data_IF_185544194731
#
_entry.id   IF_185544194731
#
_cell.length_a   1.000
_cell.length_b   1.000
_cell.length_c   1.000
_cell.angle_alpha   90.00
_cell.angle_beta   90.00
_cell.angle_gamma   90.00
#
_symmetry.space_group_name_H-M   'P 1'
#
loop_
_entity.id
_entity.type
_entity.pdbx_description
1 polymer ?
#
# COMPACT_ATOMS: atom_id res chain seq x y z
N UNK A 1 8.07 -3.41 33.11
CA UNK A 1 9.50 -3.76 32.83
C UNK A 1 9.26 -4.42 31.21
N UNK A 2 9.14 -3.66 30.51
CA UNK A 2 9.10 -4.61 29.44
C UNK A 2 9.99 -5.92 29.00
N UNK A 3 9.50 -6.95 28.26
CA UNK A 3 9.79 -8.06 28.46
C UNK A 3 11.50 -8.18 27.34
N UNK A 4 12.47 -8.02 27.04
CA UNK A 4 13.55 -8.00 26.32
C UNK A 4 13.42 -8.91 25.15
N UNK A 5 12.95 -10.16 25.14
CA UNK A 5 12.42 -10.96 24.21
C UNK A 5 11.61 -10.63 23.33
N UNK A 6 10.20 -9.83 23.74
CA UNK A 6 9.32 -9.03 23.33
C UNK A 6 9.90 -8.15 22.16
N UNK A 7 10.45 -7.26 22.71
CA UNK A 7 11.52 -6.12 21.68
C UNK A 7 12.09 -7.08 20.45
N UNK A 8 13.03 -7.80 20.65
CA UNK A 8 13.68 -8.91 19.46
C UNK A 8 12.84 -9.02 18.70
N UNK A 9 11.37 -9.69 19.54
CA UNK A 9 10.54 -10.43 18.23
C UNK A 9 10.16 -9.09 17.58
N UNK A 10 9.79 -8.11 18.08
CA UNK A 10 8.73 -6.80 17.42
C UNK A 10 9.69 -6.09 16.06
N UNK A 11 10.80 -6.35 16.29
CA UNK A 11 12.29 -6.13 15.27
C UNK A 11 12.62 -6.90 14.43
N UNK A 12 12.12 -8.28 14.70
CA UNK A 12 12.53 -9.02 13.73
C UNK A 12 11.42 -9.04 12.76
N UNK A 13 9.84 -9.15 13.53
CA UNK A 13 9.19 -8.93 12.73
C UNK A 13 9.11 -7.68 11.72
N UNK A 14 9.47 -6.51 12.13
CA UNK A 14 9.47 -5.40 11.44
C UNK A 14 10.71 -5.33 10.12
N UNK A 15 11.91 -5.96 10.63
CA UNK A 15 12.96 -6.38 9.67
C UNK A 15 12.24 -7.13 8.59
N UNK A 16 11.51 -8.48 8.72
CA UNK A 16 10.85 -9.55 7.90
C UNK A 16 10.31 -8.53 7.16
N UNK A 17 9.69 -7.78 7.43
CA UNK A 17 8.10 -7.18 6.68
C UNK A 17 9.04 -6.25 5.79
N UNK A 18 10.15 -5.08 6.72
CA UNK A 18 10.82 -4.88 5.36
C UNK A 18 11.86 -5.53 4.43
N UNK A 19 12.40 -6.65 4.71
CA UNK A 19 13.08 -7.08 3.49
C UNK A 19 11.59 -7.85 2.62
N UNK A 20 10.39 -7.93 2.95
CA UNK A 20 9.31 -8.55 2.09
C UNK A 20 9.15 -7.39 0.98
N UNK A 21 9.15 -6.04 1.93
CA UNK A 21 8.75 -5.02 0.90
C UNK A 21 10.32 -4.68 -0.24
N UNK A 22 11.21 -5.10 0.04
CA UNK A 22 11.96 -4.69 -0.50
C UNK A 22 13.07 -5.66 -1.65
N UNK A 23 12.08 -7.03 -1.33
CA UNK A 23 12.05 -7.87 -2.23
C UNK A 23 10.70 -7.90 -3.42
N UNK A 24 9.46 -7.38 -3.34
CA UNK A 24 8.23 -7.15 -3.49
C UNK A 24 8.14 -5.89 -4.48
N UNK A 25 8.48 -5.09 -3.94
CA UNK A 25 8.70 -3.43 -4.90
C UNK A 25 9.17 -4.02 -6.65
N UNK A 26 10.63 -4.60 -6.95
CA UNK A 26 11.33 -4.83 -7.87
C UNK A 26 9.99 -5.57 -8.72
N UNK A 27 9.12 -6.76 -7.99
CA UNK A 27 8.23 -7.72 -8.43
C UNK A 27 7.28 -6.44 -9.05
N UNK A 28 6.63 -5.95 -8.30
CA UNK A 28 5.41 -4.76 -8.71
C UNK A 28 5.35 -3.89 -9.77
N UNK A 29 6.99 -3.57 -9.79
CA UNK A 29 7.03 -3.13 -10.71
C UNK A 29 7.57 -3.64 -12.11
N UNK A 30 8.10 -4.61 -12.35
CA UNK A 30 8.21 -5.32 -13.50
C UNK A 30 6.66 -6.05 -14.08
N UNK A 31 6.40 -6.37 -13.08
CA UNK A 31 4.60 -6.43 -13.10
C UNK A 31 3.81 -5.54 -14.06
N UNK A 32 3.45 -4.39 -13.15
CA UNK A 32 3.71 -3.11 -14.06
C UNK A 32 3.80 -2.85 -15.43
N UNK A 33 5.16 -3.20 -15.39
CA UNK A 33 5.96 -2.51 -16.56
C UNK A 33 5.46 -3.64 -17.48
N UNK A 34 5.30 -5.08 -17.55
CA UNK A 34 4.94 -6.11 -18.49
C UNK A 34 3.02 -5.72 -18.42
N UNK A 35 2.57 -5.23 -17.64
CA UNK A 35 0.83 -4.53 -18.45
C UNK A 35 1.12 -3.42 -19.51
N UNK A 36 1.86 -2.93 -19.19
CA UNK A 36 2.35 -1.50 -20.25
C UNK A 36 2.82 -1.65 -20.95
N UNK A 37 3.48 -3.27 -21.34
CA UNK A 37 4.30 -3.51 -22.55
C UNK A 37 3.61 -4.69 -23.11
N UNK A 38 2.37 -5.02 -22.93
CA UNK A 38 1.28 -5.99 -23.77
C UNK A 38 0.32 -5.80 -24.30
N UNK A 39 0.12 -4.49 -24.81
CA UNK A 39 -0.43 -3.49 -25.37
C UNK A 39 0.08 -2.93 -27.04
N UNK A 40 1.53 -3.18 -26.00
CA UNK A 40 2.90 -2.49 -27.46
C UNK A 40 2.48 -3.74 -28.47
N UNK A 41 2.47 -5.09 -28.57
CA UNK A 41 2.31 -5.97 -29.58
C UNK A 41 0.97 -6.24 -30.20
N UNK A 42 -0.09 -5.51 -29.76
CA UNK A 42 -1.17 -5.42 -30.60
C UNK A 42 -2.26 -4.62 -31.21
N UNK A 43 -1.42 -3.32 -31.06
CA UNK A 43 -1.77 -2.22 -32.20
C UNK A 43 -0.75 -0.77 -32.34
N UNK A 44 0.36 -0.95 -32.89
CA UNK A 44 0.80 0.21 -32.91
C UNK A 44 0.91 1.09 -34.38
N UNK A 45 0.03 1.17 -34.99
CA UNK A 45 -0.09 2.04 -36.01
C UNK A 45 0.63 3.41 -35.29
N UNK A 46 1.68 3.75 -35.44
CA UNK A 46 2.30 5.20 -34.93
C UNK A 46 1.59 6.27 -35.19
N UNK A 47 1.04 6.72 -33.45
CA UNK A 47 0.24 7.40 -33.18
C UNK A 47 2.20 8.54 -32.57
N UNK A 48 2.46 9.60 -32.91
CA UNK A 48 3.50 10.51 -32.46
C UNK A 48 2.90 11.16 -31.15
N UNK A 49 3.64 10.83 -30.43
CA UNK A 49 3.58 11.76 -28.90
C UNK A 49 4.22 11.09 -28.14
N UNK A 50 4.06 9.52 -27.53
CA UNK A 50 4.86 8.86 -27.83
C UNK A 50 6.21 8.63 -26.96
N UNK A 51 7.25 8.97 -25.89
CA UNK A 51 8.47 9.27 -25.73
C UNK A 51 9.02 7.66 -25.40
N UNK A 52 9.85 6.72 -26.68
CA UNK A 52 10.51 6.26 -26.38
C UNK A 52 11.30 6.09 -25.47
N UNK A 53 11.47 5.50 -24.28
CA UNK A 53 12.03 5.02 -23.53
C UNK A 53 12.12 5.71 -21.90
N UNK A 54 11.70 5.70 -20.97
CA UNK A 54 12.35 6.01 -19.79
C UNK A 54 11.36 5.44 -18.28
N UNK A 55 11.86 4.52 -17.67
CA UNK A 55 11.44 4.15 -16.48
C UNK A 55 10.00 3.63 -16.32
N UNK A 56 10.01 3.24 -14.78
CA UNK A 56 8.39 3.37 -14.97
C UNK A 56 7.27 4.67 -14.69
N UNK A 57 6.94 5.07 -15.11
CA UNK A 57 5.92 5.77 -15.22
C UNK A 57 5.73 6.02 -14.20
N UNK A 58 6.10 7.53 -13.28
CA UNK A 58 5.12 8.14 -12.54
C UNK A 58 3.53 8.19 -12.64
N UNK A 59 2.56 7.60 -12.67
CA UNK A 59 1.51 7.88 -12.31
C UNK A 59 0.89 8.55 -11.46
N UNK A 60 0.47 9.72 -11.72
CA UNK A 60 0.23 10.54 -11.05
C UNK A 60 -1.26 10.33 -10.25
N UNK A 61 -1.90 9.21 -10.98
CA UNK A 61 -3.39 8.92 -10.43
C UNK A 61 -3.45 7.57 -10.42
N UNK A 62 -4.54 7.36 -9.46
CA UNK A 62 -4.97 5.57 -9.20
C UNK A 62 -5.95 5.74 -10.63
N UNK A 63 -6.24 5.01 -11.86
CA UNK A 63 -7.10 5.33 -12.49
C UNK A 63 -8.41 3.61 -12.38
N UNK A 64 -9.85 3.88 -11.97
CA UNK A 64 -10.79 3.02 -11.75
C UNK A 64 -11.09 2.08 -13.31
N UNK A 65 -11.05 2.55 -13.94
CA UNK A 65 -10.80 2.10 -15.57
C UNK A 65 -9.88 0.57 -15.72
N UNK A 66 -8.89 0.17 -14.45
CA UNK A 66 -8.03 -0.96 -14.43
C UNK A 66 -7.33 -0.89 -12.95
N UNK A 67 -8.39 -1.59 -12.38
CA UNK A 67 -7.98 -2.11 -10.85
C UNK A 67 -6.78 -2.69 -10.54
N UNK A 68 -6.42 -3.62 -11.84
CA UNK A 68 -5.30 -4.22 -11.49
C UNK A 68 -3.61 -2.87 -11.26
N UNK A 69 -3.77 -2.10 -12.67
CA UNK A 69 -2.48 -1.10 -12.67
C UNK A 69 -3.05 -0.25 -11.46
N UNK A 70 -4.27 0.24 -10.88
CA UNK A 70 -4.55 1.14 -9.82
C UNK A 70 -4.05 0.69 -8.70
N UNK A 71 -4.14 -1.35 -8.08
CA UNK A 71 -3.66 -1.60 -7.32
C UNK A 71 -1.60 -1.85 -7.54
N UNK A 72 -0.83 -2.15 -8.36
CA UNK A 72 -0.11 -2.07 -8.59
C UNK A 72 1.04 -1.28 -8.40
N UNK A 73 0.54 0.07 -8.75
CA UNK A 73 0.53 1.41 -7.91
C UNK A 73 0.79 1.90 -7.00
N UNK A 74 -0.34 1.68 -6.28
CA UNK A 74 -0.78 1.86 -5.20
C UNK A 74 0.46 1.15 -3.75
N UNK A 75 0.30 -0.24 -4.58
CA UNK A 75 1.14 -0.76 -3.61
C UNK A 75 2.79 -0.80 -3.88
N UNK A 76 3.31 -0.16 -4.59
CA UNK A 76 4.41 0.51 -4.96
C UNK A 76 4.84 1.96 -4.37
N UNK A 77 4.49 2.53 -4.23
CA UNK A 77 3.99 3.66 -3.29
C UNK A 77 4.17 3.55 -2.46
N UNK A 78 2.52 2.85 -1.89
CA UNK A 78 2.92 2.40 -0.35
C UNK A 78 4.20 1.64 0.40
N UNK A 79 4.82 0.71 -0.54
CA UNK A 79 5.88 0.03 -0.17
C UNK A 79 6.98 1.06 -0.47
N UNK A 80 7.46 1.63 -1.40
CA UNK A 80 8.79 2.65 -1.31
C UNK A 80 8.77 4.06 -0.30
N UNK A 81 7.39 4.07 0.48
CA UNK A 81 7.12 5.08 1.45
C UNK A 81 7.48 4.65 2.51
N UNK A 82 6.60 3.07 3.41
CA UNK A 82 7.43 2.53 4.08
C UNK A 82 8.52 1.84 4.51
N UNK A 83 9.45 1.87 3.21
CA UNK A 83 10.60 1.79 4.03
C UNK A 83 11.17 2.10 4.48
N UNK A 84 11.48 3.44 4.79
CA UNK A 84 12.06 4.65 5.54
C UNK A 84 11.54 4.67 6.69
N UNK A 85 10.14 4.91 6.76
CA UNK A 85 9.56 4.63 8.25
C UNK A 85 9.70 3.01 9.31
N UNK A 86 10.00 2.27 8.48
CA UNK A 86 10.26 1.05 8.90
C UNK A 86 11.85 1.10 9.75
N UNK A 87 12.56 1.32 9.05
CA UNK A 87 14.08 1.68 8.87
C UNK A 87 14.33 2.51 10.96
N UNK A 88 13.63 3.82 10.48
CA UNK A 88 13.13 4.56 11.75
C UNK A 88 12.62 4.26 13.22
N UNK A 89 12.03 2.92 12.68
CA UNK A 89 11.07 2.87 13.74
C UNK A 89 11.81 1.43 14.56
N UNK A 90 12.42 0.63 13.47
CA UNK A 90 13.41 -0.36 13.96
C UNK A 90 14.34 0.40 14.80
N UNK A 91 14.83 1.45 14.43
CA UNK A 91 16.35 2.04 15.12
C UNK A 91 15.37 3.06 16.84
N UNK A 92 14.30 3.43 16.50
CA UNK A 92 14.30 3.36 18.22
C UNK A 92 13.96 2.34 18.89
N UNK A 93 13.59 1.38 18.67
CA UNK A 93 13.50 -0.50 19.25
C UNK A 93 14.60 -0.44 19.49
N UNK A 94 15.71 -0.40 18.54
CA UNK A 94 17.54 -0.71 19.03
C UNK A 94 17.42 0.50 19.90
N UNK A 95 17.71 1.70 20.49
CA UNK A 95 17.44 2.92 21.30
C UNK A 95 17.16 2.61 22.60
N UNK A 96 16.27 1.33 22.84
CA UNK A 96 15.23 0.94 23.75
C UNK A 96 14.05 2.23 24.03
N UNK A 97 13.77 2.88 22.78
CA UNK A 97 12.29 3.66 23.10
C UNK A 97 11.14 2.53 23.49
N UNK A 98 10.07 3.08 24.48
CA UNK A 98 9.13 2.43 24.64
C UNK A 98 8.20 1.22 23.68
N UNK A 99 7.89 -0.03 23.59
CA UNK A 99 7.31 -0.48 22.28
C UNK A 99 6.56 -0.16 22.00
N UNK A 100 5.12 -0.06 22.97
CA UNK A 100 4.16 0.22 22.68
C UNK A 100 3.84 1.86 21.80
N UNK A 101 4.60 2.61 22.75
CA UNK A 101 5.22 3.98 21.78
C UNK A 101 5.12 4.08 20.25
N UNK A 102 6.19 3.82 19.83
CA UNK A 102 7.16 2.64 18.90
C UNK A 102 5.52 2.32 18.03
N UNK A 103 5.16 1.59 18.67
CA UNK A 103 4.29 0.57 17.45
C UNK A 103 2.84 1.40 17.14
N UNK A 104 2.60 2.23 18.30
CA UNK A 104 1.04 3.51 17.88
C UNK A 104 1.62 4.25 17.10
N UNK A 105 3.06 4.75 17.31
CA UNK A 105 3.43 5.63 16.22
C UNK A 105 4.08 5.25 14.66
N UNK A 106 4.59 3.56 14.83
CA UNK A 106 4.35 3.23 13.22
C UNK A 106 2.93 3.19 12.60
N UNK A 107 2.06 2.64 13.43
CA UNK A 107 0.28 2.46 13.11
C UNK A 107 -0.14 3.95 12.40
N UNK A 108 0.16 4.98 12.82
CA UNK A 108 0.25 6.36 12.60
C UNK A 108 0.22 6.72 11.24
N UNK A 109 2.13 6.15 10.74
CA UNK A 109 2.87 6.60 9.83
C UNK A 109 2.03 5.82 8.70
N UNK A 110 1.69 4.27 9.19
CA UNK A 110 1.44 3.55 8.18
C UNK A 110 -0.35 4.27 7.85
N UNK A 111 -0.75 4.68 8.81
CA UNK A 111 -2.05 5.19 8.27
C UNK A 111 -1.93 6.74 7.00
N UNK A 112 -0.84 7.32 7.58
CA UNK A 112 -1.00 8.76 6.57
C UNK A 112 -0.20 8.31 5.19
N UNK A 113 0.67 7.44 4.86
CA UNK A 113 0.75 6.82 3.88
C UNK A 113 0.22 6.20 3.20
N UNK A 114 -1.16 5.16 3.88
CA UNK A 114 -1.88 4.69 3.05
C UNK A 114 -2.74 5.89 2.54
N UNK A 115 -3.08 6.79 3.43
CA UNK A 115 -4.20 7.77 3.02
C UNK A 115 -3.49 8.69 1.79
N UNK A 116 -2.54 9.22 2.17
CA UNK A 116 -1.65 9.86 0.98
C UNK A 116 -1.44 9.35 -0.50
N UNK A 117 -1.17 7.46 -0.28
CA UNK A 117 -1.51 6.93 -1.24
C UNK A 117 -3.18 6.97 -2.32
N UNK A 118 -4.28 6.80 -1.63
CA UNK A 118 -5.19 6.59 -1.66
C UNK A 118 -6.25 7.87 -1.83
N UNK A 119 -5.77 8.84 -1.55
CA UNK A 119 -6.28 9.81 -1.64
C UNK A 119 -6.97 10.62 -2.53
N UNK A 120 -6.19 10.14 -3.77
CA UNK A 120 -6.46 10.53 -5.21
C UNK A 120 -7.97 9.53 -5.26
N UNK A 121 -8.21 8.80 -4.10
CA UNK A 121 -9.55 7.19 -5.16
C UNK A 121 -11.00 7.42 -4.60
N UNK A 122 -11.30 8.80 -4.70
CA UNK A 122 -12.76 9.34 -4.44
C UNK A 122 -14.22 8.43 -4.98
N UNK A 123 -13.43 7.87 -5.91
CA UNK A 123 -14.81 6.37 -6.36
C UNK A 123 -14.83 5.82 -5.70
N UNK A 124 -13.39 4.70 -5.06
CA UNK A 124 -13.84 3.65 -4.41
C UNK A 124 -14.03 3.97 -2.46
N UNK A 125 -13.90 5.30 -2.32
CA UNK A 125 -14.22 5.33 -1.19
C UNK A 125 -15.98 5.71 -1.28
N UNK A 126 -16.42 6.44 -2.42
CA UNK A 126 -18.08 6.40 -2.42
C UNK A 126 -18.68 4.60 -2.50
N UNK A 127 -17.50 4.07 -3.29
CA UNK A 127 -18.16 2.61 -3.32
C UNK A 127 -18.19 1.83 -2.11
N UNK A 128 -17.85 2.55 -1.07
CA UNK A 128 -17.50 1.68 0.55
C UNK A 128 -19.14 1.68 0.85
N UNK A 129 -19.76 3.09 0.53
CA UNK A 129 -20.97 3.17 1.19
C UNK A 129 -22.10 2.93 0.46
N UNK A 130 -21.75 1.74 -0.55
CA UNK A 130 -22.92 1.11 -1.45
C UNK A 130 -22.93 0.00 -1.33
N UNK A 131 -21.42 -0.03 -0.74
CA UNK A 131 -21.30 -1.77 -0.38
C UNK A 131 -22.16 -2.59 1.40
N UNK A 132 -23.16 -3.64 0.81
CA UNK A 132 -23.59 -4.23 1.93
C UNK A 132 -22.67 -4.84 3.00
N UNK A 133 -23.24 -4.88 4.30
CA UNK A 133 -21.91 -5.18 5.49
C UNK A 133 -21.38 -6.17 4.76
N UNK A 134 -22.31 -7.65 4.37
CA UNK A 134 -22.07 -8.74 4.21
C UNK A 134 -20.93 -8.72 3.53
N UNK A 135 -20.75 -8.14 2.28
CA UNK A 135 -19.79 -7.64 1.10
C UNK A 135 -18.31 -7.13 1.58
N UNK A 136 -18.62 -6.23 2.40
CA UNK A 136 -17.27 -5.97 3.29
C UNK A 136 -16.61 -6.88 4.14
N UNK A 137 -17.55 -7.65 4.82
CA UNK A 137 -17.14 -8.73 5.65
C UNK A 137 -16.21 -9.97 5.15
N UNK A 138 -16.68 -9.96 3.58
CA UNK A 138 -15.91 -11.05 3.10
C UNK A 138 -14.94 -10.35 1.89
N UNK A 139 -14.90 -9.09 2.09
CA UNK A 139 -13.79 -8.23 1.54
C UNK A 139 -12.53 -8.46 1.96
N UNK A 140 -12.90 -7.80 3.06
CA UNK A 140 -11.60 -8.13 4.62
C UNK A 140 -11.14 -9.49 4.58
N UNK A 141 -12.12 -10.70 4.53
CA UNK A 141 -11.32 -12.08 5.20
C UNK A 141 -11.08 -12.52 3.61
N UNK A 142 -11.41 -11.95 2.24
CA UNK A 142 -11.16 -13.11 1.11
C UNK A 142 -11.49 -12.43 -0.18
N UNK A 143 -10.60 -11.06 -0.24
CA UNK A 143 -10.47 -10.47 -1.47
C UNK A 143 -10.26 -11.25 -2.63
N UNK A 144 -11.33 -10.79 -3.50
CA UNK A 144 -11.69 -11.56 -5.03
C UNK A 144 -10.82 -10.81 -6.07
N UNK A 145 -9.83 -10.76 -6.34
CA UNK A 145 -9.03 -10.05 -7.15
C UNK A 145 -8.42 -8.18 -6.53
N UNK A 146 -8.11 -7.61 -7.39
CA UNK A 146 -7.52 -6.17 -7.21
C UNK A 146 -8.06 -5.17 -6.89
N UNK A 147 -9.45 -5.33 -7.79
CA UNK A 147 -10.28 -4.32 -6.85
C UNK A 147 -11.35 -4.31 -5.08
N UNK A 148 -10.91 -5.43 -5.15
CA UNK A 148 -11.22 -6.29 -3.57
C UNK A 148 -10.12 -6.10 -2.94
N UNK A 149 -8.97 -6.08 -3.33
CA UNK A 149 -7.60 -5.53 -2.37
C UNK A 149 -7.87 -3.84 -2.49
N UNK A 150 -8.17 -3.02 -3.37
CA UNK A 150 -7.65 -1.70 -3.04
C UNK A 150 -8.74 -1.42 -1.93
N UNK A 151 -10.18 -1.94 -2.29
CA UNK A 151 -11.10 -1.69 -1.68
C UNK A 151 -10.68 -2.28 0.33
N UNK A 152 -10.02 -3.37 0.26
CA UNK A 152 -10.24 -3.58 1.85
C UNK A 152 -8.52 -2.73 2.33
N UNK A 153 -7.99 -1.80 1.53
CA UNK A 153 -6.96 -0.77 1.93
C UNK A 153 -7.95 0.04 2.28
N UNK A 154 -8.69 0.55 1.47
CA UNK A 154 -9.41 1.56 2.11
C UNK A 154 -10.39 1.20 3.39
N UNK A 155 -11.24 0.10 3.47
CA UNK A 155 -11.84 -0.36 4.57
C UNK A 155 -11.06 -0.05 5.82
N UNK A 156 -9.76 -0.68 5.73
CA UNK A 156 -8.93 -0.20 6.33
C UNK A 156 -8.33 1.01 7.44
N UNK A 157 -8.11 2.37 6.27
CA UNK A 157 -7.59 3.68 6.75
C UNK A 157 -9.54 4.27 7.42
N UNK A 158 -10.58 3.54 6.76
CA UNK A 158 -11.94 4.00 7.30
C UNK A 158 -11.96 3.58 8.96
N UNK A 159 -11.68 2.37 8.88
CA UNK A 159 -11.17 1.57 10.69
C UNK A 159 -10.22 2.23 11.38
N UNK A 160 -9.21 2.28 10.70
CA UNK A 160 -8.32 3.70 11.88
C UNK A 160 -8.78 4.88 12.17
N UNK A 161 -9.24 5.72 10.62
CA UNK A 161 -10.02 6.98 11.22
C UNK A 161 -10.96 6.69 12.32
N UNK A 162 -12.13 5.83 11.87
CA UNK A 162 -13.07 5.88 13.10
C UNK A 162 -12.62 5.58 14.49
N UNK A 163 -11.67 4.44 14.39
CA UNK A 163 -10.82 4.28 16.12
C UNK A 163 -10.55 5.48 16.45
N UNK A 164 -9.22 6.05 15.91
CA UNK A 164 -8.28 7.40 16.92
C UNK A 164 -9.27 8.52 15.77
N UNK A 165 -9.55 8.81 15.35
CA UNK A 165 -10.48 10.42 14.81
C UNK A 165 -11.65 10.95 15.46
N UNK A 166 -12.61 9.75 16.06
CA UNK A 166 -13.78 10.13 16.13
C UNK A 166 -13.85 10.83 17.57
N UNK A 167 -13.10 10.84 18.41
CA UNK A 167 -13.03 11.44 19.75
C UNK A 167 -13.29 12.72 20.16
#
# INVERSE_FOLDING_TARGET
MENPDERILVIEKLRNYKLFLEKNGPKLSEDLQKYYHQDSEKNVSSIEGFPKGEGPRKVDYICYDNPYEAYLNAQIQVSDALLPILEQHIAFLEDDEDIDLVLESFEHSVYQVKKQTFSDVDDWEQLLDHLSEDRLEEIKNNPRGHGDLLIKELIWIRNYEEKWMKK
#
